data_IF_383790537885
#
_entry.id   IF_383790537885
#
_cell.length_a   1.000
_cell.length_b   1.000
_cell.length_c   1.000
_cell.angle_alpha   90.00
_cell.angle_beta   90.00
_cell.angle_gamma   90.00
#
_symmetry.space_group_name_H-M   'P 1'
#
loop_
_entity.id
_entity.type
_entity.pdbx_description
1 polymer ?
#
# COMPACT_ATOMS: atom_id res chain seq x y z
N UNK A 1 47.54 -57.13 -12.12
CA UNK A 1 46.03 -56.95 -12.43
C UNK A 1 45.62 -56.16 -11.24
N UNK A 2 44.69 -55.35 -12.21
CA UNK A 2 43.35 -54.75 -11.68
C UNK A 2 43.02 -54.90 -9.87
N UNK A 3 42.93 -54.11 -9.39
CA UNK A 3 42.10 -53.84 -7.93
C UNK A 3 41.96 -51.87 -8.02
N UNK A 4 41.40 -51.51 -8.74
CA UNK A 4 41.36 -49.99 -8.58
C UNK A 4 39.84 -49.45 -9.28
N UNK A 5 38.67 -50.11 -9.26
CA UNK A 5 37.56 -49.73 -9.83
C UNK A 5 35.99 -50.59 -8.68
N UNK A 6 36.47 -49.79 -7.72
CA UNK A 6 35.02 -50.13 -6.83
C UNK A 6 34.74 -49.30 -5.89
N UNK A 7 35.15 -48.15 -6.40
CA UNK A 7 35.15 -46.77 -5.08
C UNK A 7 34.46 -45.54 -6.07
N UNK A 8 34.08 -46.18 -6.78
CA UNK A 8 33.19 -45.00 -8.06
C UNK A 8 31.12 -45.46 -8.12
N UNK A 9 30.93 -46.11 -6.69
CA UNK A 9 29.51 -46.74 -6.98
C UNK A 9 28.55 -46.95 -6.13
N UNK A 10 29.12 -45.80 -4.80
CA UNK A 10 28.05 -45.62 -3.96
C UNK A 10 27.88 -44.27 -3.44
N UNK A 11 27.69 -43.35 -4.50
CA UNK A 11 27.52 -42.30 -4.55
C UNK A 11 25.62 -41.70 -5.39
N UNK A 12 25.32 -42.80 -5.77
CA UNK A 12 23.72 -42.86 -6.17
C UNK A 12 22.98 -43.25 -5.93
N UNK A 13 23.16 -44.11 -4.78
CA UNK A 13 22.00 -43.72 -3.70
C UNK A 13 22.10 -43.06 -2.38
N UNK A 14 20.89 -41.94 -2.75
CA UNK A 14 20.91 -41.12 -1.61
C UNK A 14 19.69 -39.50 -1.58
N UNK A 15 19.05 -39.47 -2.91
CA UNK A 15 18.20 -38.47 -2.74
C UNK A 15 17.14 -38.70 -2.79
N UNK A 16 15.96 -39.25 -2.16
CA UNK A 16 15.12 -39.31 -2.14
C UNK A 16 14.38 -37.92 -2.04
N UNK A 17 14.43 -37.45 -3.25
CA UNK A 17 13.77 -36.44 -3.95
C UNK A 17 12.36 -36.16 -3.06
N UNK A 18 11.82 -35.05 -1.51
CA UNK A 18 10.64 -35.21 -1.18
C UNK A 18 9.97 -34.19 -2.40
N UNK A 19 8.93 -35.09 -3.50
CA UNK A 19 8.18 -33.72 -4.24
C UNK A 19 7.31 -33.35 -3.71
N UNK A 20 7.66 -32.16 -2.89
CA UNK A 20 6.37 -31.33 -2.01
C UNK A 20 4.95 -31.13 -3.00
N UNK A 21 4.09 -32.43 -2.88
CA UNK A 21 2.84 -32.17 -3.42
C UNK A 21 2.07 -30.75 -3.03
N UNK A 22 2.44 -29.96 -3.64
CA UNK A 22 1.55 -28.80 -3.34
C UNK A 22 0.22 -28.73 -2.97
N UNK A 23 -0.25 -29.25 -1.91
CA UNK A 23 -2.06 -28.91 -2.14
C UNK A 23 -2.63 -28.13 -1.83
N UNK A 24 -3.05 -27.87 -3.20
CA UNK A 24 -4.02 -26.73 -3.55
C UNK A 24 -4.25 -26.55 -2.14
N UNK A 25 -3.86 -25.46 -1.60
CA UNK A 25 -5.08 -24.70 -0.34
C UNK A 25 -5.92 -24.44 -1.73
N UNK A 26 -7.39 -24.95 -1.21
CA UNK A 26 -8.54 -24.11 -1.70
C UNK A 26 -8.95 -22.90 -0.83
N UNK A 27 -8.25 -21.98 -2.14
CA UNK A 27 -8.47 -20.62 -2.16
C UNK A 27 -9.90 -20.11 -1.80
N UNK A 28 -10.18 -20.13 -0.68
CA UNK A 28 -11.79 -19.56 -0.20
C UNK A 28 -11.32 -18.23 -0.87
N UNK A 29 -11.83 -18.20 -1.89
CA UNK A 29 -11.83 -16.97 -3.01
C UNK A 29 -12.83 -15.80 -1.83
N UNK A 30 -12.04 -15.11 -1.67
CA UNK A 30 -12.29 -13.90 -0.81
C UNK A 30 -12.80 -12.96 -1.24
N UNK A 31 -13.88 -12.51 -1.48
CA UNK A 31 -14.76 -11.43 -2.33
C UNK A 31 -14.27 -10.50 -1.92
N UNK A 32 -13.07 -9.56 -2.17
CA UNK A 32 -12.81 -8.07 -1.16
C UNK A 32 -12.88 -7.17 -2.62
N UNK A 33 -13.28 -6.19 -2.29
CA UNK A 33 -13.58 -4.91 -3.17
C UNK A 33 -12.50 -4.01 -2.61
N UNK A 34 -11.36 -3.21 -3.39
CA UNK A 34 -10.45 -2.25 -2.33
C UNK A 34 -11.84 -0.86 -2.28
N UNK A 35 -10.95 -0.42 -1.49
CA UNK A 35 -11.82 1.09 -1.51
C UNK A 35 -11.60 1.89 -3.08
N UNK A 36 -12.26 2.58 -3.29
CA UNK A 36 -12.46 3.31 -4.68
C UNK A 36 -13.55 4.78 -4.31
N UNK A 37 -12.27 6.30 -4.94
CA UNK A 37 -12.68 7.01 -4.63
C UNK A 37 -13.87 7.31 -6.44
N UNK A 38 -15.08 8.14 -6.80
CA UNK A 38 -15.43 8.22 -7.90
C UNK A 38 -14.45 9.12 -8.31
N UNK A 39 -14.24 8.55 -9.85
CA UNK A 39 -13.05 8.93 -10.73
C UNK A 39 -12.22 8.63 -10.96
N UNK A 40 -11.75 7.57 -9.77
CA UNK A 40 -10.39 6.58 -9.59
C UNK A 40 -9.40 8.33 -8.66
N UNK A 41 -8.24 7.05 -8.55
CA UNK A 41 -7.38 8.03 -7.48
C UNK A 41 -6.96 9.13 -8.03
N UNK A 42 -6.42 9.18 -9.41
CA UNK A 42 -6.04 10.47 -10.31
C UNK A 42 -7.31 11.92 -9.70
N UNK A 43 -8.59 11.19 -10.23
CA UNK A 43 -9.52 12.27 -9.40
C UNK A 43 -9.83 12.91 -8.00
N UNK A 44 -9.05 12.07 -7.44
CA UNK A 44 -8.93 11.89 -5.51
C UNK A 44 -7.54 13.06 -5.52
N UNK A 45 -6.61 13.01 -6.38
CA UNK A 45 -5.40 13.44 -6.16
C UNK A 45 -5.52 14.96 -7.38
N UNK A 46 -6.42 15.29 -7.93
CA UNK A 46 -6.96 16.91 -8.25
C UNK A 46 -7.77 17.47 -7.70
N UNK A 47 -8.92 16.49 -7.15
CA UNK A 47 -9.28 17.43 -6.16
C UNK A 47 -8.54 17.60 -4.60
N UNK A 48 -8.19 16.92 -4.27
CA UNK A 48 -7.09 17.38 -2.77
C UNK A 48 -6.37 18.38 -3.00
N UNK A 49 -5.67 18.34 -4.52
CA UNK A 49 -4.64 19.48 -4.70
C UNK A 49 -5.17 20.46 -4.75
N UNK A 50 -6.23 20.76 -5.46
CA UNK A 50 -7.62 21.70 -5.89
C UNK A 50 -8.02 22.50 -4.52
N UNK A 51 -8.14 21.56 -3.32
CA UNK A 51 -8.58 22.04 -1.92
C UNK A 51 -7.24 23.00 -0.96
N UNK A 52 -6.01 22.28 -1.43
CA UNK A 52 -4.60 22.82 -1.60
C UNK A 52 -4.45 23.80 -1.61
N UNK A 53 -4.41 24.25 -2.70
CA UNK A 53 -4.45 25.61 -3.23
C UNK A 53 -5.44 26.73 -3.09
N UNK A 54 -7.00 26.19 -2.79
CA UNK A 54 -7.52 27.16 -2.54
C UNK A 54 -7.94 27.70 -0.69
N UNK A 55 -6.95 26.60 -0.14
CA UNK A 55 -7.24 26.96 1.53
C UNK A 55 -5.64 27.32 1.90
N UNK A 56 -4.46 26.47 1.35
CA UNK A 56 -3.17 26.64 2.14
C UNK A 56 -2.36 27.68 0.80
N UNK A 57 -1.55 28.60 1.56
CA UNK A 57 -0.56 29.33 1.10
C UNK A 57 0.62 28.88 1.10
N UNK A 58 1.15 27.74 0.03
CA UNK A 58 1.90 27.26 0.12
C UNK A 58 3.49 27.65 -0.14
N UNK A 59 3.52 29.47 -0.29
CA UNK A 59 4.73 30.05 -0.41
C UNK A 59 5.18 30.16 1.09
N UNK A 60 4.45 29.90 2.34
CA UNK A 60 4.56 29.96 3.36
C UNK A 60 5.54 29.18 3.98
N UNK A 61 5.85 28.25 3.12
CA UNK A 61 6.12 26.91 3.90
C UNK A 61 7.61 26.54 2.96
N UNK A 62 8.71 26.37 3.63
CA UNK A 62 10.24 25.93 2.97
C UNK A 62 10.14 24.65 2.80
N UNK A 63 9.29 23.80 2.85
CA UNK A 63 8.98 22.23 2.38
C UNK A 63 9.35 21.98 0.93
N UNK A 64 10.26 21.48 0.42
CA UNK A 64 11.00 21.69 -0.75
C UNK A 64 10.91 19.65 -0.76
N UNK A 65 9.93 19.22 -1.58
CA UNK A 65 10.21 17.48 -2.09
C UNK A 65 8.88 16.85 -2.28
N UNK A 66 9.18 15.58 -2.50
CA UNK A 66 7.95 14.53 -2.49
C UNK A 66 7.43 13.89 -1.12
N UNK A 67 6.13 14.47 -1.03
CA UNK A 67 5.54 13.86 -0.12
C UNK A 67 4.32 12.91 -0.27
N UNK A 68 4.65 11.68 0.59
CA UNK A 68 3.51 10.68 0.17
C UNK A 68 2.09 11.28 1.85
N UNK A 69 0.98 11.29 1.39
CA UNK A 69 -0.64 11.04 2.20
C UNK A 69 -0.75 9.73 2.03
N UNK A 70 -0.79 8.81 3.67
CA UNK A 70 -1.39 7.98 3.77
C UNK A 70 -2.46 8.01 4.49
N UNK A 71 -3.67 7.35 4.41
CA UNK A 71 -5.06 7.70 4.59
C UNK A 71 -5.74 6.76 5.17
N UNK A 72 -6.60 6.56 6.12
CA UNK A 72 -7.47 5.21 6.08
C UNK A 72 -9.14 6.26 5.27
N UNK A 73 -9.84 5.05 4.89
CA UNK A 73 -10.84 5.21 4.53
C UNK A 73 -11.73 4.11 5.15
N UNK A 74 -12.92 4.83 6.19
CA UNK A 74 -13.72 4.57 7.65
C UNK A 74 -14.84 4.22 6.24
N UNK A 75 -15.77 3.17 7.08
CA UNK A 75 -16.92 3.12 6.46
C UNK A 75 -17.92 3.70 5.97
N UNK A 76 -17.90 5.00 5.88
CA UNK A 76 -19.00 6.10 6.38
C UNK A 76 -18.50 6.81 5.01
N UNK A 77 -17.27 6.21 4.13
CA UNK A 77 -16.81 6.89 3.27
C UNK A 77 -15.83 8.11 3.63
N UNK A 78 -15.41 8.37 4.32
CA UNK A 78 -14.95 9.63 4.67
C UNK A 78 -13.29 9.20 5.46
N UNK A 79 -12.56 10.25 5.00
CA UNK A 79 -11.05 9.95 5.44
C UNK A 79 -10.61 10.47 6.80
N UNK A 80 -9.80 9.17 7.42
CA UNK A 80 -9.02 9.31 8.51
C UNK A 80 -7.97 9.23 8.99
N UNK A 81 -7.02 9.40 9.73
CA UNK A 81 -5.92 9.05 10.19
C UNK A 81 -4.91 9.50 8.95
N UNK A 82 -5.11 10.87 8.48
CA UNK A 82 -4.17 11.39 7.46
C UNK A 82 -2.59 10.70 8.04
N UNK A 83 -1.72 10.57 7.45
CA UNK A 83 -0.19 10.60 8.05
C UNK A 83 0.70 11.34 6.66
N UNK A 84 1.52 11.63 7.25
CA UNK A 84 2.53 12.52 6.12
C UNK A 84 3.82 11.67 6.35
N UNK A 85 4.58 11.61 4.63
CA UNK A 85 5.75 11.19 5.17
C UNK A 85 6.80 11.97 4.17
N UNK A 86 8.41 11.86 3.84
CA UNK A 86 8.69 11.79 5.11
C UNK A 86 8.53 12.58 6.37
N UNK A 87 8.33 12.63 7.59
CA UNK A 87 8.40 13.28 8.42
C UNK A 87 9.81 14.24 8.27
N UNK A 88 9.69 15.80 8.41
CA UNK A 88 10.13 16.78 8.28
C UNK A 88 10.78 17.79 9.65
N UNK A 89 12.01 18.31 9.81
CA UNK A 89 11.62 19.17 10.90
C UNK A 89 11.00 20.49 10.73
N UNK A 90 10.11 20.72 11.78
CA UNK A 90 9.01 21.92 11.82
C UNK A 90 7.91 21.51 10.68
N UNK A 91 7.78 20.99 10.24
CA UNK A 91 6.40 20.61 9.13
C UNK A 91 4.99 20.20 10.22
N UNK A 92 4.67 20.55 11.57
CA UNK A 92 3.64 20.51 12.14
C UNK A 92 2.43 21.16 11.30
N UNK A 93 2.53 22.40 11.31
CA UNK A 93 1.88 22.94 10.90
C UNK A 93 1.70 22.77 9.26
N UNK A 94 2.09 22.47 8.59
CA UNK A 94 2.13 21.61 7.32
C UNK A 94 1.36 20.65 7.44
N UNK A 95 1.77 19.77 7.92
CA UNK A 95 0.61 18.58 8.03
C UNK A 95 -0.78 19.38 8.64
N UNK A 96 -0.72 19.87 9.83
CA UNK A 96 -2.19 20.44 9.97
C UNK A 96 -2.91 21.35 9.18
N UNK A 97 -2.77 21.83 8.26
CA UNK A 97 -2.92 22.38 6.97
C UNK A 97 -3.30 20.88 5.76
N UNK A 98 -2.64 20.42 6.02
CA UNK A 98 -3.21 19.16 5.06
C UNK A 98 -4.39 18.84 5.14
N UNK A 99 -4.27 17.98 6.75
CA UNK A 99 -5.15 17.19 7.34
C UNK A 99 -7.00 18.33 6.92
N UNK A 100 -6.60 19.68 7.19
CA UNK A 100 -7.45 20.80 6.85
C UNK A 100 -7.78 20.38 5.48
N UNK A 101 -6.99 20.04 4.62
CA UNK A 101 -7.83 20.94 3.05
C UNK A 101 -8.19 19.56 2.78
N UNK A 102 -7.65 17.97 3.26
CA UNK A 102 -8.10 16.72 2.53
C UNK A 102 -9.63 16.64 3.62
N UNK A 103 -9.76 16.92 4.36
CA UNK A 103 -11.45 17.43 4.85
C UNK A 103 -12.13 17.95 3.75
N UNK A 104 -11.56 19.16 3.20
CA UNK A 104 -12.47 19.98 2.23
C UNK A 104 -13.13 19.03 0.98
N UNK A 105 -12.59 17.83 0.63
CA UNK A 105 -12.97 17.23 -0.28
C UNK A 105 -14.52 16.84 -0.15
N UNK A 106 -15.32 16.61 -0.59
CA UNK A 106 -16.44 16.88 -0.43
C UNK A 106 -16.97 15.21 -0.63
N UNK A 107 -16.74 14.83 -1.78
CA UNK A 107 -16.54 13.27 -2.44
C UNK A 107 -16.32 12.26 -1.00
N UNK A 108 -17.17 11.66 -0.95
CA UNK A 108 -16.77 10.32 -0.60
C UNK A 108 -16.54 9.17 -1.32
N UNK A 109 -15.34 8.53 -0.79
CA UNK A 109 -14.93 7.76 -1.10
C UNK A 109 -15.95 6.44 -0.90
N UNK A 110 -15.89 5.14 -1.54
CA UNK A 110 -16.98 4.01 -1.51
C UNK A 110 -15.59 2.88 -0.94
N UNK A 111 -16.27 2.63 0.75
CA UNK A 111 -15.18 1.92 0.90
C UNK A 111 -14.63 0.63 0.99
N UNK A 112 -13.51 -0.26 1.36
CA UNK A 112 -13.52 -1.68 1.19
C UNK A 112 -14.61 -2.45 2.14
N UNK A 113 -14.67 -3.63 1.11
CA UNK A 113 -15.88 -4.73 1.28
C UNK A 113 -15.33 -6.21 1.27
N UNK A 114 -15.02 -6.93 2.40
CA UNK A 114 -14.72 -7.98 2.45
C UNK A 114 -16.05 -9.11 2.88
N UNK A 115 -16.23 -10.12 2.07
CA UNK A 115 -17.62 -10.84 1.95
C UNK A 115 -18.94 -10.13 2.21
N UNK A 116 -19.10 -9.42 1.44
CA UNK A 116 -20.46 -8.62 1.15
C UNK A 116 -20.73 -7.73 2.35
#
# INVERSE_FOLDING_TARGET
MKKTIITLFLFFIGFKGYAQESQIQKENITNSQTAEFPGGDSAFANEFLKMVHAYIDLQKYAVNGKFVFVFDVNPDGKIGNLDVLPKVKNSEMFIEDMEFAIKKVKKKWKPAMKDG
#
